data_IF_567960460360
#
_entry.id   IF_567960460360
#
_cell.length_a   1.000
_cell.length_b   1.000
_cell.length_c   1.000
_cell.angle_alpha   90.00
_cell.angle_beta   90.00
_cell.angle_gamma   90.00
#
_symmetry.space_group_name_H-M   'P 1'
#
loop_
_entity.id
_entity.type
_entity.pdbx_description
1 polymer ?
#
# COMPACT_ATOMS: atom_id res chain seq x y z
N UNK A 1 14.36 12.73 -29.87
CA UNK A 1 14.64 13.28 -28.90
C UNK A 1 12.75 13.54 -28.13
N UNK A 2 12.49 13.08 -27.02
CA UNK A 2 11.13 12.36 -26.31
C UNK A 2 10.74 13.98 -26.24
N UNK A 3 9.91 14.79 -26.77
CA UNK A 3 9.43 16.48 -26.06
C UNK A 3 8.68 16.10 -24.89
N UNK A 4 9.25 14.94 -23.99
CA UNK A 4 8.57 14.91 -22.54
C UNK A 4 9.31 14.84 -21.23
N UNK A 5 10.24 15.22 -21.46
CA UNK A 5 11.06 15.18 -19.41
C UNK A 5 10.26 16.73 -19.32
N UNK A 6 9.62 17.25 -19.36
CA UNK A 6 9.43 18.32 -18.05
C UNK A 6 9.70 18.24 -17.43
N UNK A 7 10.37 18.26 -16.61
CA UNK A 7 11.57 18.13 -14.99
C UNK A 7 10.50 18.21 -13.75
N UNK A 8 10.52 17.19 -13.30
CA UNK A 8 9.29 17.03 -12.03
C UNK A 8 9.50 17.82 -11.21
N UNK A 9 9.07 18.70 -10.78
CA UNK A 9 9.21 19.69 -9.89
C UNK A 9 9.76 19.20 -8.31
N UNK A 10 10.65 19.80 -7.65
CA UNK A 10 11.25 18.97 -6.46
C UNK A 10 10.45 19.63 -5.79
N UNK A 11 9.44 20.58 -5.74
CA UNK A 11 8.24 20.65 -4.50
C UNK A 11 7.17 19.71 -4.22
N UNK A 12 7.01 18.75 -5.83
CA UNK A 12 6.06 17.69 -5.59
C UNK A 12 6.97 16.31 -4.93
N UNK A 13 7.94 16.75 -4.27
CA UNK A 13 8.77 15.43 -3.26
C UNK A 13 8.26 15.43 -2.16
N UNK A 14 8.04 14.32 -1.55
CA UNK A 14 7.52 14.01 0.13
C UNK A 14 8.65 12.77 0.58
N UNK A 15 9.03 13.10 1.67
CA UNK A 15 9.64 12.38 2.22
C UNK A 15 9.26 12.07 3.54
N UNK A 16 8.89 10.67 3.54
CA UNK A 16 7.86 9.72 4.28
C UNK A 16 8.52 8.56 4.70
N UNK A 17 8.10 8.27 5.72
CA UNK A 17 8.70 6.94 6.37
C UNK A 17 9.62 5.96 6.53
N UNK A 18 10.65 7.39 6.28
CA UNK A 18 12.19 7.19 5.55
C UNK A 18 12.78 7.14 4.44
N UNK A 19 11.44 7.22 3.64
CA UNK A 19 11.87 6.98 1.85
C UNK A 19 11.22 8.39 1.58
N UNK A 20 12.22 8.32 0.26
CA UNK A 20 11.64 9.57 -0.83
C UNK A 20 11.04 9.58 -2.11
N UNK A 21 9.61 9.88 -1.97
CA UNK A 21 9.05 10.22 -2.93
C UNK A 21 9.15 11.08 -3.97
N UNK A 22 9.72 11.31 -5.47
CA UNK A 22 9.85 12.33 -6.05
C UNK A 22 8.78 12.71 -6.01
N UNK A 23 7.52 12.62 -5.76
CA UNK A 23 6.08 13.38 -6.58
C UNK A 23 4.96 12.27 -5.40
N UNK A 24 3.87 12.71 -5.20
CA UNK A 24 2.66 11.77 -4.81
C UNK A 24 2.11 11.15 -5.85
N UNK A 25 2.62 10.56 -6.59
CA UNK A 25 2.02 9.82 -7.50
C UNK A 25 2.11 7.90 -7.55
N UNK A 26 1.90 7.37 -7.11
CA UNK A 26 2.47 5.63 -7.49
C UNK A 26 1.36 5.14 -8.28
N UNK A 27 1.87 3.69 -8.04
CA UNK A 27 0.66 2.73 -8.71
C UNK A 27 -0.33 1.54 -7.76
N UNK A 28 -1.34 1.52 -8.40
CA UNK A 28 -1.98 0.82 -7.15
C UNK A 28 -1.83 -0.27 -7.57
N UNK A 29 -2.51 -1.73 -6.48
CA UNK A 29 -2.16 -2.60 -6.51
C UNK A 29 -3.35 -3.25 -7.89
N UNK A 30 -2.46 -4.45 -8.10
CA UNK A 30 -3.28 -5.34 -9.13
C UNK A 30 -2.81 -5.10 -10.54
N UNK A 31 -1.66 -3.88 -10.67
CA UNK A 31 -0.95 -2.97 -11.94
C UNK A 31 -0.25 -4.57 -12.02
N UNK A 32 0.57 -4.66 -11.49
CA UNK A 32 1.93 -5.84 -11.35
C UNK A 32 2.00 -6.69 -10.03
N UNK A 33 1.04 -7.82 -9.95
CA UNK A 33 0.72 -8.42 -8.81
C UNK A 33 1.49 -9.20 -8.58
N UNK A 34 2.74 -9.88 -9.70
CA UNK A 34 4.00 -10.73 -9.56
C UNK A 34 5.00 -9.75 -9.53
N UNK A 35 5.27 -8.65 -9.64
CA UNK A 35 6.46 -8.04 -10.01
C UNK A 35 7.16 -8.15 -11.64
N UNK A 36 6.07 -8.17 -12.35
CA UNK A 36 7.08 -8.33 -13.83
C UNK A 36 7.22 -7.53 -14.51
N UNK A 37 6.42 -5.91 -14.20
CA UNK A 37 6.35 -5.06 -15.04
C UNK A 37 6.78 -3.98 -14.22
N UNK A 38 6.70 -3.56 -12.76
CA UNK A 38 7.34 -2.43 -12.22
C UNK A 38 7.85 -1.75 -12.67
N UNK A 39 9.39 -1.96 -13.25
CA UNK A 39 9.90 -0.95 -14.06
C UNK A 39 9.64 -0.56 -15.21
N UNK A 40 8.68 -0.56 -15.42
CA UNK A 40 7.75 -0.06 -17.02
C UNK A 40 6.84 1.20 -16.02
N UNK A 41 7.29 0.87 -14.90
CA UNK A 41 6.29 2.38 -14.08
C UNK A 41 7.32 3.51 -13.59
N UNK A 42 8.58 3.12 -13.99
CA UNK A 42 9.61 3.92 -13.37
C UNK A 42 9.21 6.15 -13.49
N UNK A 43 7.96 5.98 -13.90
CA UNK A 43 7.85 7.68 -13.83
C UNK A 43 6.74 7.78 -13.35
N UNK A 44 6.74 6.48 -11.97
CA UNK A 44 5.87 6.77 -10.95
C UNK A 44 6.55 6.55 -9.50
N UNK A 45 6.64 7.51 -8.39
CA UNK A 45 7.30 7.31 -7.51
C UNK A 45 7.37 5.71 -6.50
N UNK A 46 6.25 4.78 -6.66
CA UNK A 46 6.63 3.76 -6.07
C UNK A 46 5.42 2.97 -6.91
N UNK A 47 5.33 1.61 -6.28
CA UNK A 47 4.72 0.90 -7.49
C UNK A 47 3.91 -0.54 -6.16
N UNK A 48 2.78 -1.07 -5.84
CA UNK A 48 2.51 -1.81 -5.18
C UNK A 48 2.23 -3.35 -5.88
N UNK A 49 2.95 -4.11 -5.27
CA UNK A 49 3.29 -5.15 -5.61
C UNK A 49 2.55 -6.50 -4.98
N UNK A 50 1.58 -8.03 -5.76
CA UNK A 50 0.79 -8.67 -4.62
C UNK A 50 -0.72 -8.43 -4.64
N UNK A 51 -1.55 -8.81 -4.05
CA UNK A 51 -0.91 -8.96 -2.71
C UNK A 51 -0.09 -10.43 -3.07
N UNK A 52 1.25 -10.71 -1.77
CA UNK A 52 1.78 -11.63 -1.99
C UNK A 52 1.60 -12.27 -0.41
N UNK A 53 1.40 -13.92 -0.77
CA UNK A 53 0.91 -15.02 0.40
C UNK A 53 1.98 -16.33 0.28
N UNK A 54 2.26 -16.95 1.03
CA UNK A 54 3.02 -17.99 1.23
C UNK A 54 2.48 -19.30 0.35
N UNK A 55 3.04 -19.71 -0.58
CA UNK A 55 2.99 -20.80 -1.54
C UNK A 55 2.47 -21.75 -0.81
N UNK A 56 1.94 -22.39 -0.66
CA UNK A 56 1.67 -23.92 -0.26
C UNK A 56 1.58 -24.58 -1.25
N UNK A 57 2.36 -25.39 -1.48
CA UNK A 57 2.98 -26.74 -3.23
C UNK A 57 1.67 -27.26 -3.03
N UNK A 58 0.80 -27.67 -2.09
CA UNK A 58 0.23 -28.48 -2.44
C UNK A 58 -1.62 -28.31 -2.64
N UNK A 59 -1.92 -27.55 -2.74
CA UNK A 59 -3.29 -26.78 -2.64
C UNK A 59 -3.01 -26.84 -4.24
N UNK A 60 -4.67 -28.00 -5.08
CA UNK A 60 -4.97 -27.84 -6.20
C UNK A 60 -5.96 -26.42 -6.03
N UNK A 61 -6.07 -25.70 -5.18
CA UNK A 61 -6.70 -24.46 -4.63
C UNK A 61 -6.05 -23.04 -5.51
N UNK A 62 -4.68 -23.32 -6.01
CA UNK A 62 -4.69 -21.78 -6.57
C UNK A 62 -5.08 -21.68 -7.68
N UNK A 63 -5.98 -22.17 -8.41
CA UNK A 63 -6.98 -21.73 -9.19
C UNK A 63 -7.67 -20.44 -9.10
N UNK A 64 -7.53 -19.96 -7.86
CA UNK A 64 -8.26 -18.48 -7.66
C UNK A 64 -7.21 -17.11 -7.63
N UNK A 65 -6.93 -16.99 -8.26
CA UNK A 65 -6.36 -15.99 -8.94
C UNK A 65 -6.09 -14.60 -8.13
N UNK A 66 -6.51 -14.71 -6.64
CA UNK A 66 -6.41 -13.60 -6.29
C UNK A 66 -4.84 -13.30 -5.46
N UNK A 67 -3.88 -14.08 -5.08
CA UNK A 67 -2.71 -14.01 -4.86
C UNK A 67 -1.60 -14.38 -5.83
N UNK A 68 -0.75 -13.83 -5.57
CA UNK A 68 0.61 -14.39 -6.26
C UNK A 68 1.75 -14.79 -4.78
N UNK A 69 1.98 -15.88 -5.42
CA UNK A 69 2.89 -16.37 -4.83
C UNK A 69 4.32 -15.75 -4.70
N UNK A 70 4.56 -15.66 -3.42
CA UNK A 70 5.69 -15.20 -2.81
C UNK A 70 6.74 -15.23 -3.61
N UNK A 71 7.26 -16.30 -3.74
CA UNK A 71 8.34 -17.27 -4.96
C UNK A 71 8.54 -16.43 -6.36
N UNK A 72 7.36 -16.83 -6.91
CA UNK A 72 7.13 -15.94 -8.40
C UNK A 72 7.71 -14.08 -8.31
N UNK A 73 7.23 -13.81 -7.35
CA UNK A 73 7.96 -12.16 -7.20
C UNK A 73 9.22 -11.90 -6.92
N UNK A 74 9.54 -12.75 -5.56
CA UNK A 74 11.43 -12.68 -5.56
C UNK A 74 12.05 -13.28 -6.64
N UNK A 75 11.93 -14.36 -7.47
CA UNK A 75 12.82 -14.28 -8.94
C UNK A 75 12.52 -13.41 -9.90
N UNK A 76 11.19 -12.50 -10.12
CA UNK A 76 11.04 -11.40 -11.06
C UNK A 76 12.08 -10.41 -10.43
N UNK A 77 12.29 -10.01 -9.10
CA UNK A 77 12.75 -8.60 -8.39
C UNK A 77 14.24 -9.71 -8.49
N UNK A 78 14.70 -10.30 -8.34
CA UNK A 78 16.40 -10.80 -8.35
C UNK A 78 16.82 -10.74 -10.38
N UNK A 79 15.94 -11.16 -10.95
CA UNK A 79 16.46 -10.82 -12.21
C UNK A 79 16.48 -9.88 -13.19
N UNK A 80 15.57 -8.90 -12.13
CA UNK A 80 15.14 -7.41 -12.70
C UNK A 80 14.75 -6.34 -11.84
N UNK A 81 16.35 -6.01 -11.55
CA UNK A 81 16.29 -5.34 -9.79
C UNK A 81 15.54 -3.48 -9.98
N UNK A 82 14.94 -3.27 -9.40
CA UNK A 82 13.62 -2.27 -8.92
C UNK A 82 14.48 -0.78 -9.96
N UNK A 83 13.71 -0.06 -10.53
CA UNK A 83 14.08 1.42 -10.46
C UNK A 83 13.44 2.26 -10.42
N UNK A 84 12.12 1.72 -9.11
CA UNK A 84 10.83 2.45 -8.58
C UNK A 84 10.98 1.68 -6.98
N UNK A 85 10.50 2.52 -5.97
CA UNK A 85 10.28 1.94 -4.48
C UNK A 85 9.01 1.08 -4.93
N UNK A 86 9.26 -0.01 -4.33
CA UNK A 86 8.34 -1.21 -4.11
C UNK A 86 7.79 -1.59 -2.95
N UNK A 87 6.06 -1.12 -2.90
CA UNK A 87 5.49 -1.42 -1.50
C UNK A 87 5.11 -3.15 -2.12
N UNK A 88 4.93 -3.81 -1.07
CA UNK A 88 5.03 -4.85 -1.00
C UNK A 88 3.32 -5.13 -0.34
N UNK A 89 2.44 -5.52 -0.69
CA UNK A 89 1.09 -5.83 -0.13
C UNK A 89 1.41 -7.38 0.44
N UNK A 90 1.14 -7.76 1.59
CA UNK A 90 1.37 -9.41 2.19
C UNK A 90 -0.06 -9.24 2.66
N UNK A 91 -0.89 -10.62 2.55
CA UNK A 91 -2.08 -10.77 2.86
C UNK A 91 -1.89 -12.18 3.39
N UNK A 92 -2.95 -12.98 4.42
CA UNK A 92 -2.80 -13.97 4.58
C UNK A 92 -3.47 -14.69 3.18
N UNK A 93 -3.04 -16.23 3.82
CA UNK A 93 -3.29 -17.41 2.34
C UNK A 93 -4.82 -18.27 2.50
N UNK A 94 -5.09 -17.63 3.99
CA UNK A 94 -6.24 -18.84 4.60
C UNK A 94 -7.32 -18.02 4.16
N UNK A 95 -8.97 -18.85 3.98
CA UNK A 95 -9.79 -18.41 3.59
C UNK A 95 -10.99 -18.24 5.08
N UNK A 96 -10.26 -18.77 6.25
CA UNK A 96 -11.15 -19.09 7.19
C UNK A 96 -9.90 -18.76 8.33
N UNK A 97 -9.18 -17.66 8.33
CA UNK A 97 -8.21 -17.50 9.51
C UNK A 97 -8.58 -17.59 10.98
N UNK A 98 -7.69 -18.23 11.53
CA UNK A 98 -7.21 -18.19 12.87
C UNK A 98 -6.58 -16.88 13.10
N UNK A 99 -5.86 -16.50 14.06
CA UNK A 99 -5.07 -15.53 14.39
C UNK A 99 -3.47 -16.28 14.35
N UNK A 100 -3.38 -17.13 14.38
CA UNK A 100 -1.99 -17.96 14.58
C UNK A 100 -1.81 -18.22 13.04
N UNK A 101 -2.46 -19.41 12.22
CA UNK A 101 -2.15 -19.00 11.03
C UNK A 101 -1.64 -17.33 9.95
N UNK A 102 -3.01 -16.57 10.62
CA UNK A 102 -2.57 -15.58 9.70
C UNK A 102 -1.30 -14.94 10.59
N UNK A 103 -0.91 -14.92 11.43
CA UNK A 103 0.29 -14.11 11.81
C UNK A 103 1.68 -14.57 11.35
N UNK A 104 1.24 -16.05 11.20
CA UNK A 104 2.14 -17.04 10.52
C UNK A 104 2.63 -16.99 9.13
N UNK A 105 1.52 -16.44 8.52
CA UNK A 105 1.61 -16.41 7.09
C UNK A 105 2.05 -15.07 6.99
N UNK A 106 1.59 -13.90 7.71
CA UNK A 106 2.17 -12.46 7.47
C UNK A 106 3.59 -12.26 7.70
N UNK A 107 4.31 -13.03 8.78
CA UNK A 107 5.57 -13.08 9.11
C UNK A 107 6.50 -13.86 8.06
N UNK A 108 6.13 -15.14 7.34
CA UNK A 108 6.30 -15.60 6.13
C UNK A 108 6.93 -14.73 5.26
N UNK A 109 5.76 -13.79 4.58
CA UNK A 109 5.33 -13.22 3.68
C UNK A 109 6.72 -11.79 3.97
N UNK A 110 6.65 -10.94 4.82
CA UNK A 110 7.51 -10.09 5.53
C UNK A 110 8.96 -10.85 5.69
N UNK A 111 9.45 -11.94 5.89
CA UNK A 111 10.54 -12.28 6.22
C UNK A 111 11.38 -12.41 4.65
N UNK A 112 10.29 -13.22 3.79
CA UNK A 112 10.90 -13.26 2.57
C UNK A 112 11.45 -12.27 1.57
N UNK A 113 10.41 -10.92 2.02
CA UNK A 113 10.03 -10.01 0.99
C UNK A 113 11.17 -8.89 1.92
N UNK A 114 11.80 -9.27 2.42
CA UNK A 114 12.43 -8.09 3.25
C UNK A 114 13.52 -7.17 2.97
N UNK A 115 14.21 -8.07 2.22
CA UNK A 115 15.37 -7.70 1.25
C UNK A 115 14.79 -6.91 0.08
N UNK A 116 13.88 -7.17 -0.53
CA UNK A 116 13.29 -6.98 -1.89
C UNK A 116 12.37 -5.67 -1.58
N UNK A 117 11.86 -5.22 -1.14
CA UNK A 117 10.61 -4.48 -0.55
C UNK A 117 11.52 -3.01 -0.12
N UNK A 118 10.59 -1.82 -0.52
CA UNK A 118 10.84 -0.74 0.46
C UNK A 118 10.52 -0.46 1.56
N UNK A 119 8.83 -1.07 1.49
CA UNK A 119 7.76 -0.95 2.69
C UNK A 119 6.87 -1.92 2.21
N UNK A 120 6.00 -2.00 3.48
CA UNK A 120 4.92 -3.49 3.24
C UNK A 120 3.64 -2.60 3.68
N UNK A 121 3.00 -3.16 3.00
CA UNK A 121 1.08 -3.01 3.11
C UNK A 121 0.55 -4.13 3.71
N UNK A 122 0.02 -3.88 4.73
CA UNK A 122 -0.92 -5.19 5.23
C UNK A 122 -2.43 -5.02 4.49
N UNK A 123 -2.71 -5.79 3.87
CA UNK A 123 -4.19 -6.09 3.30
C UNK A 123 -5.17 -6.99 4.34
N UNK A 124 -5.84 -6.05 4.98
CA UNK A 124 -6.79 -6.92 6.05
C UNK A 124 -7.72 -6.87 5.49
N UNK A 125 -8.45 -6.19 4.27
CA UNK A 125 -9.80 -6.23 3.77
C UNK A 125 -10.19 -6.93 3.02
N UNK A 126 -9.42 -7.58 2.18
CA UNK A 126 -9.81 -8.56 0.61
C UNK A 126 -11.03 -9.08 0.95
N UNK A 127 -12.34 -9.53 0.54
CA UNK A 127 -13.08 -10.03 0.32
C UNK A 127 -12.59 -10.89 -0.64
N UNK A 128 -12.53 -12.19 0.38
CA UNK A 128 -12.25 -13.63 -0.60
C UNK A 128 -13.80 -13.88 -1.56
N UNK A 129 -13.64 -15.03 -1.95
CA UNK A 129 -14.91 -15.06 -3.50
C UNK A 129 -15.54 -15.63 -2.45
N UNK A 130 -15.40 -16.17 -1.10
CA UNK A 130 -16.61 -16.93 -0.01
C UNK A 130 -17.49 -15.77 0.44
N UNK A 131 -17.43 -13.83 0.45
CA UNK A 131 -17.72 -13.25 1.29
C UNK A 131 -17.04 -12.90 2.88
N UNK A 132 -16.18 -13.76 3.67
CA UNK A 132 -15.93 -13.33 4.72
C UNK A 132 -15.44 -12.60 5.25
N UNK A 133 -15.85 -12.22 5.47
CA UNK A 133 -15.58 -10.35 6.20
C UNK A 133 -13.98 -10.79 6.40
N UNK A 134 -13.28 -9.49 5.86
CA UNK A 134 -11.96 -9.63 6.00
C UNK A 134 -11.56 -9.42 7.56
N UNK A 135 -10.07 -9.37 7.63
CA UNK A 135 -9.62 -9.23 9.32
C UNK A 135 -9.67 -7.59 9.91
N UNK A 136 -11.06 -7.42 10.19
CA UNK A 136 -11.54 -6.16 10.72
C UNK A 136 -11.29 -5.57 11.84
N UNK A 137 -11.14 -6.50 12.73
CA UNK A 137 -11.26 -6.13 14.75
C UNK A 137 -10.15 -5.67 14.53
N UNK A 138 -9.33 -4.69 15.47
CA UNK A 138 -8.51 -4.18 15.52
C UNK A 138 -7.48 -5.39 16.64
N UNK A 139 -9.01 -5.97 17.58
CA UNK A 139 -8.43 -6.85 18.81
C UNK A 139 -7.80 -8.04 18.12
N UNK A 140 -8.71 -8.69 16.79
CA UNK A 140 -8.00 -9.87 15.60
C UNK A 140 -6.27 -8.94 15.24
N UNK A 141 -6.56 -8.39 15.04
CA UNK A 141 -4.79 -7.81 14.16
C UNK A 141 -4.11 -8.07 15.07
N UNK A 142 -4.29 -7.13 16.40
CA UNK A 142 -3.13 -5.99 16.87
C UNK A 142 -2.05 -7.37 17.40
N UNK A 143 -2.77 -8.74 17.75
CA UNK A 143 -1.05 -9.96 18.01
C UNK A 143 -0.24 -10.00 16.41
N UNK A 144 -1.25 -10.08 15.36
CA UNK A 144 -0.43 -10.21 14.30
C UNK A 144 0.48 -8.72 13.75
N UNK A 145 0.24 -7.48 14.05
CA UNK A 145 0.97 -6.67 13.53
C UNK A 145 1.56 -6.26 14.85
N UNK A 146 1.54 -6.55 15.90
CA UNK A 146 2.79 -6.66 16.91
C UNK A 146 3.76 -7.64 16.59
N UNK A 147 3.49 -8.51 16.20
CA UNK A 147 4.46 -9.27 15.81
C UNK A 147 5.33 -9.46 14.87
N UNK A 148 4.65 -8.34 13.54
CA UNK A 148 5.44 -8.33 12.45
C UNK A 148 6.42 -6.53 12.97
N UNK A 149 5.86 -5.95 13.86
CA UNK A 149 6.50 -4.41 14.36
C UNK A 149 7.86 -5.30 15.51
N UNK A 150 7.80 -6.57 16.13
CA UNK A 150 8.76 -7.05 17.02
C UNK A 150 9.62 -7.44 15.72
N UNK A 151 9.00 -8.48 14.64
CA UNK A 151 9.86 -8.53 13.84
C UNK A 151 11.04 -7.68 13.16
N UNK A 152 10.35 -6.44 12.75
CA UNK A 152 10.82 -5.65 12.18
C UNK A 152 12.29 -5.37 12.80
N UNK A 153 12.64 -5.28 14.16
CA UNK A 153 13.63 -4.41 15.40
C UNK A 153 14.63 -5.91 14.63
N UNK A 154 14.42 -7.29 14.44
CA UNK A 154 15.27 -8.36 14.11
C UNK A 154 16.58 -7.60 12.84
N UNK A 155 15.89 -6.88 11.80
CA UNK A 155 16.57 -6.36 11.13
C UNK A 155 17.42 -4.74 10.97
N UNK A 156 18.75 -4.67 10.40
CA UNK A 156 19.51 -3.41 10.42
C UNK A 156 18.93 -2.34 9.87
N UNK A 157 17.96 -2.57 8.96
CA UNK A 157 17.43 -1.75 7.93
C UNK A 157 16.18 -1.22 8.32
N UNK A 158 15.55 -0.35 8.43
CA UNK A 158 14.16 0.10 8.93
C UNK A 158 13.15 0.03 7.70
N UNK A 159 12.04 -0.65 7.59
CA UNK A 159 11.03 -1.28 6.87
C UNK A 159 10.11 -0.55 6.96
N UNK A 160 9.30 0.27 6.63
CA UNK A 160 8.19 0.95 6.76
C UNK A 160 6.62 -0.16 7.06
N UNK A 161 5.77 -0.01 7.41
CA UNK A 161 4.81 -1.14 7.93
C UNK A 161 3.21 -0.35 7.59
N UNK A 162 2.39 0.04 6.75
CA UNK A 162 1.15 0.52 6.04
C UNK A 162 0.26 -0.93 6.67
N UNK A 163 -1.13 -0.33 7.17
CA UNK A 163 -2.12 -1.16 7.05
C UNK A 163 -2.97 -0.47 6.03
N UNK A 164 -4.14 -1.27 5.27
CA UNK A 164 -4.57 -0.69 4.26
C UNK A 164 -6.28 -0.70 5.20
N UNK A 165 -7.09 0.05 4.66
CA UNK A 165 -8.55 0.21 5.00
C UNK A 165 -9.30 0.42 3.99
N UNK A 166 -10.27 -0.03 4.02
CA UNK A 166 -11.21 0.04 2.79
C UNK A 166 -12.98 1.08 2.99
N UNK A 167 -13.02 1.54 2.13
CA UNK A 167 -14.30 2.63 2.47
C UNK A 167 -15.37 2.01 3.01
N UNK A 168 -15.53 0.99 3.26
CA UNK A 168 -16.97 0.18 3.47
C UNK A 168 -16.74 0.10 5.24
N UNK A 169 -15.76 0.03 6.02
CA UNK A 169 -15.13 0.00 7.07
C UNK A 169 -15.93 0.84 8.32
N UNK A 170 -16.77 -0.19 9.10
CA UNK A 170 -17.44 0.30 9.94
C UNK A 170 -16.69 1.40 10.81
N UNK A 171 -17.35 2.44 11.47
CA UNK A 171 -16.95 3.29 12.07
C UNK A 171 -16.03 3.16 13.37
N UNK A 172 -16.68 2.20 14.20
CA UNK A 172 -16.13 1.39 15.52
C UNK A 172 -15.03 0.87 15.15
N UNK A 173 -14.94 0.11 13.92
CA UNK A 173 -13.55 -1.03 13.56
C UNK A 173 -12.32 0.28 13.35
N UNK A 174 -12.92 0.95 12.39
CA UNK A 174 -11.82 2.31 12.39
C UNK A 174 -11.49 3.24 13.32
N UNK A 175 -12.37 3.76 13.99
CA UNK A 175 -11.75 4.30 15.99
C UNK A 175 -10.64 3.21 16.35
N UNK A 176 -11.30 2.06 16.80
CA UNK A 176 -10.29 1.29 17.02
C UNK A 176 -8.85 0.99 16.44
N UNK A 177 -8.74 0.69 14.89
CA UNK A 177 -7.53 0.81 14.69
C UNK A 177 -6.82 2.14 14.69
N UNK A 178 -7.40 2.72 14.26
CA UNK A 178 -6.82 4.41 14.86
C UNK A 178 -6.35 4.13 15.86
N UNK A 179 -6.78 4.16 16.89
CA UNK A 179 -6.09 4.32 18.72
C UNK A 179 -5.06 3.25 18.77
N UNK A 180 -5.21 2.22 18.00
CA UNK A 180 -4.15 1.08 18.08
C UNK A 180 -3.02 1.95 17.36
N UNK A 181 -3.01 2.19 16.39
CA UNK A 181 -2.12 2.85 15.37
C UNK A 181 -1.04 3.99 16.00
N UNK A 182 -2.01 4.99 17.06
CA UNK A 182 -1.11 5.46 17.71
C UNK A 182 -0.40 5.63 18.44
N UNK A 183 0.00 3.84 18.85
CA UNK A 183 0.70 3.47 19.76
C UNK A 183 1.20 2.20 19.38
N UNK A 184 1.00 1.71 18.12
CA UNK A 184 1.75 0.75 17.86
C UNK A 184 2.92 0.60 16.97
N UNK A 185 3.11 1.34 16.55
CA UNK A 185 4.56 1.68 15.71
C UNK A 185 5.06 1.32 14.58
N UNK A 186 2.96 1.11 13.85
CA UNK A 186 2.44 1.35 12.28
C UNK A 186 2.89 2.70 12.14
N UNK A 187 3.13 2.85 10.27
CA UNK A 187 3.69 3.76 9.82
C UNK A 187 2.75 4.63 9.03
N UNK A 188 1.79 4.07 9.11
CA UNK A 188 0.85 4.97 8.04
C UNK A 188 -0.04 4.29 7.60
N UNK A 189 -1.36 4.79 6.70
CA UNK A 189 -2.39 3.95 6.24
C UNK A 189 -2.65 4.56 4.69
N UNK A 190 -2.96 3.20 4.28
CA UNK A 190 -3.60 3.21 2.63
C UNK A 190 -5.13 3.41 2.90
N UNK A 191 -5.43 4.84 2.50
CA UNK A 191 -7.39 4.42 2.72
C UNK A 191 -8.20 4.09 1.11
N UNK A 192 -8.29 3.35 1.65
CA UNK A 192 -9.67 2.74 -0.03
C UNK A 192 -8.37 1.59 -0.85
N UNK A 193 -9.55 1.33 -1.50
CA UNK A 193 -8.70 0.25 -2.46
C UNK A 193 -9.43 -0.15 -3.98
N UNK A 194 -10.61 0.25 -4.03
CA UNK A 194 -11.47 0.18 -5.46
C UNK A 194 -12.41 1.61 -5.55
N UNK A 195 -13.28 1.86 -4.49
CA UNK A 195 -13.88 3.53 -4.67
C UNK A 195 -13.04 4.41 -3.94
N UNK A 196 -13.37 5.75 -4.81
CA UNK A 196 -13.26 6.65 -4.51
C UNK A 196 -13.14 7.52 -2.65
N UNK A 197 -12.01 7.63 -2.45
CA UNK A 197 -11.69 7.32 -0.88
C UNK A 197 -12.19 8.51 0.08
N UNK A 198 -12.62 9.81 -0.97
CA UNK A 198 -12.21 11.16 -0.41
C UNK A 198 -12.98 11.37 1.63
N UNK A 199 -13.75 10.62 1.27
CA UNK A 199 -14.73 10.80 2.96
C UNK A 199 -14.26 9.71 4.03
N UNK A 200 -13.19 9.18 3.77
CA UNK A 200 -12.26 7.67 4.68
C UNK A 200 -10.92 8.93 4.71
N UNK A 201 -10.75 9.14 3.87
CA UNK A 201 -9.41 10.44 4.13
C UNK A 201 -9.67 11.16 4.81
N UNK A 202 -10.45 12.25 4.82
CA UNK A 202 -10.97 13.32 5.60
C UNK A 202 -11.65 12.76 7.43
N UNK A 203 -12.10 11.20 7.36
CA UNK A 203 -12.15 11.07 8.57
C UNK A 203 -11.10 10.27 9.43
N UNK A 204 -10.09 9.92 8.40
CA UNK A 204 -8.53 9.33 9.01
C UNK A 204 -8.13 10.55 9.72
N UNK A 205 -7.79 11.59 8.62
CA UNK A 205 -7.34 13.07 9.02
C UNK A 205 -7.59 13.77 10.38
N UNK A 206 -9.08 13.80 10.75
CA UNK A 206 -9.63 14.42 11.25
C UNK A 206 -9.57 13.81 12.73
N UNK A 207 -9.45 12.02 12.56
CA UNK A 207 -9.06 11.29 14.14
C UNK A 207 -7.93 11.34 15.03
N UNK A 208 -7.05 11.38 13.69
CA UNK A 208 -5.24 11.33 13.85
C UNK A 208 -4.76 12.71 14.17
N UNK A 209 -5.80 13.62 13.73
CA UNK A 209 -5.24 15.00 13.36
C UNK A 209 -4.15 15.56 12.73
N UNK A 210 -3.66 14.30 11.77
CA UNK A 210 -3.34 14.43 10.57
C UNK A 210 -1.58 13.84 11.04
N UNK A 211 -1.23 13.10 11.98
CA UNK A 211 -0.44 12.52 12.65
C UNK A 211 0.28 11.43 11.69
N UNK A 212 -0.86 10.75 10.73
CA UNK A 212 -0.38 9.50 10.13
C UNK A 212 -0.29 10.05 8.71
N UNK A 213 0.59 9.61 7.77
CA UNK A 213 0.41 10.34 6.33
C UNK A 213 -0.67 8.74 5.78
N UNK A 214 -1.27 9.60 4.84
CA UNK A 214 -2.13 8.49 4.11
C UNK A 214 -1.97 8.19 2.65
N UNK A 215 -1.66 7.40 1.97
CA UNK A 215 -2.03 6.69 0.73
C UNK A 215 -3.60 6.59 0.29
N UNK A 216 -3.95 7.66 -0.36
CA UNK A 216 -5.39 7.57 -1.23
C UNK A 216 -5.23 6.43 -2.10
N UNK A 217 -6.06 5.57 -2.48
CA UNK A 217 -6.01 4.27 -2.89
C UNK A 217 -7.54 4.29 -3.74
N UNK A 218 -7.87 4.02 -4.86
CA UNK A 218 -9.04 3.86 -5.31
C UNK A 218 -9.80 4.90 -6.20
N UNK A 219 -10.17 4.45 -7.13
CA UNK A 219 -11.28 5.29 -8.04
C UNK A 219 -10.95 6.75 -8.13
N UNK A 220 -9.28 6.68 -8.28
CA UNK A 220 -8.70 8.28 -8.78
C UNK A 220 -8.47 8.09 -10.32
N UNK A 221 -9.73 9.34 -11.05
CA UNK A 221 -9.36 9.00 -12.25
C UNK A 221 -9.26 10.46 -13.60
N UNK A 222 -9.09 11.26 -12.64
CA UNK A 222 -9.38 12.99 -12.55
C UNK A 222 -7.97 14.15 -12.03
N UNK A 223 -7.49 14.70 -12.64
CA UNK A 223 -6.68 15.79 -11.91
C UNK A 223 -7.35 16.35 -10.80
N UNK A 224 -8.67 16.40 -10.99
CA UNK A 224 -9.38 17.25 -10.03
C UNK A 224 -9.62 16.15 -8.46
N UNK A 225 -10.04 15.14 -8.76
CA UNK A 225 -10.11 13.88 -7.82
C UNK A 225 -8.45 13.91 -7.02
N UNK A 226 -7.61 13.57 -7.63
CA UNK A 226 -6.64 14.10 -7.11
C UNK A 226 -6.01 15.23 -6.52
N UNK A 227 -6.45 16.53 -6.86
CA UNK A 227 -6.25 17.60 -5.90
C UNK A 227 -7.18 17.34 -4.59
N UNK A 228 -8.17 17.07 -4.74
CA UNK A 228 -9.22 17.24 -3.90
C UNK A 228 -8.40 16.09 -2.59
N UNK A 229 -7.95 14.90 -2.96
CA UNK A 229 -7.52 13.78 -2.14
C UNK A 229 -6.23 14.50 -0.81
N UNK A 230 -5.36 15.40 -1.84
CA UNK A 230 -4.21 16.06 -1.14
C UNK A 230 -4.72 17.23 -0.24
N UNK A 231 -5.72 17.86 -1.31
CA UNK A 231 -6.14 18.90 -0.31
C UNK A 231 -6.88 18.26 1.13
N UNK A 232 -7.88 17.18 1.10
CA UNK A 232 -7.91 16.49 2.25
C UNK A 232 -7.00 16.05 2.77
N UNK A 233 -5.47 16.10 2.93
CA UNK A 233 -4.57 15.22 3.70
C UNK A 233 -4.02 13.75 3.24
N UNK A 234 -4.56 13.95 2.24
CA UNK A 234 -3.75 12.59 1.82
C UNK A 234 -2.40 12.98 1.15
N UNK A 235 -0.99 12.24 1.63
CA UNK A 235 0.36 12.47 1.63
C UNK A 235 0.59 12.14 -0.21
N UNK A 236 -0.09 11.17 -0.44
CA UNK A 236 0.48 9.81 -1.51
C UNK A 236 -0.65 9.28 -2.28
N UNK A 237 -0.84 9.19 -3.24
CA UNK A 237 -1.81 8.45 -4.46
C UNK A 237 -1.36 7.31 -4.83
N UNK A 238 -2.27 6.77 -4.98
CA UNK A 238 -2.18 5.38 -5.68
C UNK A 238 -3.39 5.43 -6.55
N UNK A 239 -2.92 4.94 -7.76
CA UNK A 239 -3.91 5.11 -9.46
C UNK A 239 -3.28 4.20 -10.19
N UNK A 240 -4.92 4.03 -10.77
CA UNK A 240 -4.20 2.92 -11.85
C UNK A 240 -3.01 3.94 -13.01
N UNK A 241 -2.68 2.85 -13.65
CA UNK A 241 -1.51 3.20 -14.73
C UNK A 241 -2.10 4.24 -15.57
N UNK A 242 -3.14 3.46 -16.18
CA UNK A 242 -4.07 4.67 -17.38
C UNK A 242 -3.98 6.13 -16.94
N UNK A 243 -4.41 6.55 -15.66
CA UNK A 243 -4.53 7.76 -15.02
C UNK A 243 -3.20 8.60 -14.77
N UNK A 244 -2.53 7.60 -14.13
CA UNK A 244 -0.93 7.76 -13.94
C UNK A 244 -0.47 9.23 -14.21
N UNK A 245 0.13 9.03 -15.65
CA UNK A 245 0.33 10.17 -16.63
C UNK A 245 -0.50 11.53 -16.66
N UNK A 246 -1.58 11.25 -16.94
CA UNK A 246 -2.42 12.73 -16.98
C UNK A 246 -2.12 13.19 -15.33
N UNK A 247 -2.75 12.34 -14.39
CA UNK A 247 -2.83 13.15 -13.06
C UNK A 247 -1.19 13.43 -12.67
N UNK A 248 -0.17 13.30 -12.49
CA UNK A 248 1.61 13.43 -12.98
C UNK A 248 1.46 14.61 -13.56
N UNK A 249 1.16 15.25 -14.61
CA UNK A 249 1.20 16.31 -15.55
C UNK A 249 0.65 17.46 -14.69
N UNK A 250 -0.66 17.02 -14.77
CA UNK A 250 -1.84 18.17 -13.84
C UNK A 250 -0.67 18.60 -12.82
N UNK A 251 -0.18 17.97 -11.80
CA UNK A 251 0.21 18.36 -10.55
C UNK A 251 2.27 19.08 -10.89
N UNK A 252 2.06 18.42 -11.65
CA UNK A 252 3.40 19.33 -12.39
C UNK A 252 3.01 20.39 -13.13
N UNK A 253 2.59 20.94 -13.72
CA UNK A 253 1.87 21.71 -14.35
C UNK A 253 1.69 22.71 -13.28
N UNK A 254 1.20 22.96 -11.84
CA UNK A 254 0.87 23.93 -10.90
C UNK A 254 2.22 24.79 -10.60
N UNK A 255 2.15 25.59 -10.38
CA UNK A 255 2.43 26.87 -10.26
C UNK A 255 2.98 26.40 -8.18
N UNK A 256 3.96 26.58 -7.62
CA UNK A 256 3.99 26.44 -6.41
C UNK A 256 3.17 27.55 -5.57
N UNK A 257 2.24 27.58 -5.14
CA UNK A 257 1.31 28.52 -4.29
C UNK A 257 2.47 28.92 -3.30
N UNK A 258 2.65 30.43 -3.73
CA UNK A 258 3.05 31.43 -3.25
C UNK A 258 3.23 31.41 -1.71
N UNK A 259 4.08 31.42 -1.01
CA UNK A 259 3.53 31.34 1.10
C UNK A 259 3.15 32.35 1.15
#
# INVERSE_FOLDING_TARGET
>A
MSLFEKKIPESLGRDLFGLHFPHPVGIAPGADPAARKYNSFRSCSFVEIGPLSPSTEQSDAVKDALHTPLKQAILSIQNHPPHVLLAANIAPQTTAPDCETVTHDLLQSFTFMYDFADLFVIDTFRKNNDGVAPLQSAEFLSESLDALIDMRFCYDSYKPILIRVDNDIRQGSLAGLLDYMMYSGLDGIIAGYEAYPLELVRRIGYFTGGRFPIIACGGITTPDEADELLAAGASLLQVDRKYARGILRHLAGKEPSQP
#
